data_IF_525488227749
#
_entry.id   IF_525488227749
#
_cell.length_a   1.000
_cell.length_b   1.000
_cell.length_c   1.000
_cell.angle_alpha   90.00
_cell.angle_beta   90.00
_cell.angle_gamma   90.00
#
_symmetry.space_group_name_H-M   'P 1'
#
loop_
_entity.id
_entity.type
_entity.pdbx_description
1 polymer ?
#
# COMPACT_ATOMS: atom_id res chain seq x y z
N UNK A 1 0.13 17.73 -8.72
CA UNK A 1 0.25 17.72 -6.93
C UNK A 1 1.32 17.24 -6.32
N UNK A 2 1.80 18.12 -5.13
CA UNK A 2 2.83 17.86 -4.96
C UNK A 2 3.19 16.42 -3.75
N UNK A 3 4.39 15.80 -3.70
CA UNK A 3 4.41 14.87 -2.76
C UNK A 3 3.67 13.17 -3.32
N UNK A 4 3.25 13.32 -4.21
CA UNK A 4 2.91 11.74 -3.97
C UNK A 4 3.49 10.45 -3.60
N UNK A 5 4.54 10.41 -3.68
CA UNK A 5 5.46 9.20 -2.48
C UNK A 5 5.26 9.50 -1.07
N UNK A 6 5.11 10.65 -0.65
CA UNK A 6 5.11 11.05 0.28
C UNK A 6 3.42 10.25 0.98
N UNK A 7 2.26 10.88 0.00
CA UNK A 7 1.12 10.29 0.62
C UNK A 7 0.97 9.05 0.31
N UNK A 8 1.67 8.24 -0.51
CA UNK A 8 1.78 6.58 -1.21
C UNK A 8 2.22 5.97 0.03
N UNK A 9 3.41 6.41 0.64
CA UNK A 9 4.34 5.84 2.08
C UNK A 9 3.40 5.79 3.22
N UNK A 10 2.31 7.02 3.51
CA UNK A 10 1.68 6.95 4.24
C UNK A 10 0.56 6.23 4.37
N UNK A 11 -0.15 6.10 3.49
CA UNK A 11 -1.37 5.19 3.06
C UNK A 11 -0.80 3.77 3.25
N UNK A 12 0.29 3.17 2.91
CA UNK A 12 0.97 2.06 2.85
C UNK A 12 0.90 1.49 4.46
N UNK A 13 1.50 2.75 4.87
CA UNK A 13 1.80 2.44 6.70
C UNK A 13 0.78 2.34 7.59
N UNK A 14 -0.58 2.93 6.78
CA UNK A 14 -1.92 3.08 7.56
C UNK A 14 -2.20 2.05 7.17
N UNK A 15 -2.61 0.98 6.30
CA UNK A 15 -2.69 -0.38 5.83
C UNK A 15 -1.90 -1.35 6.61
N UNK A 16 -0.86 -0.91 6.77
CA UNK A 16 0.37 -1.95 7.84
C UNK A 16 -0.70 -2.08 9.26
N UNK A 17 -0.58 -0.54 9.61
CA UNK A 17 -1.31 -0.69 10.88
C UNK A 17 -2.38 -1.37 11.35
N UNK A 18 -3.94 -0.99 10.55
CA UNK A 18 -4.65 -1.48 10.79
C UNK A 18 -5.10 -3.16 10.40
N UNK A 19 -3.94 -3.53 9.73
CA UNK A 19 -4.12 -5.37 9.86
C UNK A 19 -3.58 -5.52 10.94
N UNK A 20 -2.42 -5.08 11.50
CA UNK A 20 -1.32 -5.54 12.30
C UNK A 20 -2.63 -5.50 13.68
N UNK A 21 -3.37 -4.05 14.09
CA UNK A 21 -4.24 -4.39 14.99
C UNK A 21 -5.47 -5.27 15.04
N UNK A 22 -5.36 -5.90 13.76
CA UNK A 22 -6.51 -6.99 13.54
C UNK A 22 -5.58 -8.87 14.07
N UNK A 23 -4.09 -8.57 13.83
CA UNK A 23 -3.57 -9.68 14.40
C UNK A 23 -3.56 -10.68 13.10
N UNK A 24 -3.93 -10.00 12.03
CA UNK A 24 -3.56 -10.61 10.42
C UNK A 24 -1.84 -10.81 10.08
N UNK A 25 -1.42 -12.38 9.94
CA UNK A 25 -0.14 -12.37 8.89
C UNK A 25 -0.96 -11.67 8.01
N UNK A 26 0.27 -11.34 7.21
CA UNK A 26 -0.14 -10.53 6.00
C UNK A 26 1.28 -10.01 5.22
N UNK A 27 0.98 -10.40 4.32
CA UNK A 27 2.36 -10.04 2.84
C UNK A 27 1.41 -8.28 1.73
N UNK A 28 2.34 -7.46 1.86
CA UNK A 28 1.93 -6.31 0.65
C UNK A 28 3.40 -5.85 0.15
N UNK A 29 2.34 -5.67 -1.01
CA UNK A 29 3.67 -5.53 -2.15
C UNK A 29 3.00 -4.31 -3.44
N UNK A 30 3.20 -3.31 -3.40
CA UNK A 30 3.28 -1.90 -3.99
C UNK A 30 3.79 -1.92 -5.06
N UNK A 31 2.74 -1.71 -6.30
CA UNK A 31 4.01 -1.48 -7.76
C UNK A 31 3.10 -0.20 -8.41
N UNK A 32 3.90 0.37 -9.03
CA UNK A 32 3.52 1.35 -10.35
C UNK A 32 3.46 0.15 -11.40
N UNK A 33 2.32 -0.14 -11.70
CA UNK A 33 2.15 -0.70 -13.28
C UNK A 33 2.30 -0.18 -14.66
N UNK A 34 2.85 -0.68 -15.24
CA UNK A 34 3.37 0.15 -17.05
C UNK A 34 1.82 1.09 -17.49
N UNK A 35 0.57 0.33 -17.13
CA UNK A 35 -0.21 0.83 -17.73
C UNK A 35 -0.85 1.92 -16.81
N UNK A 36 -0.62 1.99 -15.20
CA UNK A 36 -0.89 3.13 -14.03
C UNK A 36 -0.03 4.92 -14.37
N UNK A 37 -1.25 5.84 -14.37
CA UNK A 37 -0.67 6.62 -14.95
C UNK A 37 -0.37 7.84 -13.59
N UNK A 38 -1.78 8.04 -13.09
CA UNK A 38 -1.92 8.96 -11.45
C UNK A 38 -2.09 8.04 -10.06
N UNK A 39 -1.56 6.67 -10.33
CA UNK A 39 -2.56 5.49 -9.21
C UNK A 39 -0.69 4.72 -9.85
N UNK A 40 -1.40 4.20 -8.24
CA UNK A 40 -0.46 2.30 -7.93
C UNK A 40 -1.31 1.67 -7.52
N UNK A 41 -0.76 0.47 -8.09
CA UNK A 41 -1.44 -1.15 -7.53
C UNK A 41 -1.02 -1.39 -6.37
N UNK A 42 -1.58 -2.11 -5.24
CA UNK A 42 -1.11 -2.63 -4.29
C UNK A 42 -1.83 -3.74 -4.06
N UNK A 43 -1.23 -5.16 -3.93
CA UNK A 43 -1.55 -6.03 -3.79
C UNK A 43 -1.04 -6.72 -2.13
N UNK A 44 -2.01 -7.37 -1.78
CA UNK A 44 -2.00 -7.57 -0.22
C UNK A 44 -2.78 -9.34 0.23
N UNK A 45 -1.38 -10.10 0.47
CA UNK A 45 -2.10 -11.66 0.89
C UNK A 45 -2.04 -11.90 2.25
N UNK A 46 -3.13 -12.46 2.47
CA UNK A 46 -3.32 -12.97 4.24
C UNK A 46 -2.72 -14.34 4.31
N UNK A 47 -2.16 -14.78 5.39
CA UNK A 47 -1.96 -15.79 5.49
C UNK A 47 -2.75 -16.62 6.80
#
# INVERSE_FOLDING_TARGET
MKKRYQEVMQCLENLTDMLNKQNLTFEIQAKHLFHDREEITVHIVIK
#
